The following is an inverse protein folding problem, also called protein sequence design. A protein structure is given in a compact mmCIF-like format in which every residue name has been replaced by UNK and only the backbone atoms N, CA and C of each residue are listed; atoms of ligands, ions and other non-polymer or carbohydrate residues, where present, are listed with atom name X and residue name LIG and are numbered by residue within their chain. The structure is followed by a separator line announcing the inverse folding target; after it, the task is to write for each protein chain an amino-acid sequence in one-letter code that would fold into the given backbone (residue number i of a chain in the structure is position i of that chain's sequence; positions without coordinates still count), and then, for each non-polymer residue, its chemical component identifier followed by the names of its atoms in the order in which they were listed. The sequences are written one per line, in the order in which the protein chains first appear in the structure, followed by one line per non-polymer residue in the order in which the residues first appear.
data_IF_307919103551
#
_entry.id   IF_307919103551
#
_cell.length_a   1.000
_cell.length_b   1.000
_cell.length_c   1.000
_cell.angle_alpha   90.00
_cell.angle_beta   90.00
_cell.angle_gamma   90.00
#
_symmetry.space_group_name_H-M   'P 1'
#
loop_
_entity.id
_entity.type
_entity.pdbx_description
1 polymer ?
#
# COMPACT_ATOMS: atom_id res chain seq x y z
N UNK A 1 -33.21 52.07 27.25
CA UNK A 1 -33.76 51.42 27.97
C UNK A 1 -35.17 50.71 27.77
N UNK A 2 -35.65 50.17 28.57
CA UNK A 2 -35.49 49.88 30.04
C UNK A 2 -36.01 47.84 29.77
N UNK A 3 -35.41 47.26 30.78
CA UNK A 3 -35.67 46.84 32.10
C UNK A 3 -36.62 45.06 31.76
N UNK A 4 -35.38 44.50 33.00
CA UNK A 4 -35.96 43.84 34.01
C UNK A 4 -36.86 42.69 34.16
N UNK A 5 -36.61 41.68 34.56
CA UNK A 5 -36.31 41.10 36.12
C UNK A 5 -36.35 39.89 36.14
N UNK A 6 -35.44 38.97 36.91
CA UNK A 6 -35.78 38.56 37.97
C UNK A 6 -36.67 37.39 38.44
N UNK A 7 -36.28 36.41 39.06
CA UNK A 7 -35.94 35.44 40.46
C UNK A 7 -36.26 34.75 40.27
N UNK A 8 -35.58 33.84 41.49
CA UNK A 8 -35.57 32.87 42.65
C UNK A 8 -35.86 31.69 42.73
N UNK A 9 -35.20 31.00 42.65
CA UNK A 9 -34.61 29.95 44.19
C UNK A 9 -35.60 29.19 44.88
N UNK A 10 -35.52 28.27 45.21
CA UNK A 10 -35.12 27.58 46.77
C UNK A 10 -35.26 26.07 46.58
N UNK A 11 -34.42 25.25 46.99
CA UNK A 11 -34.01 24.92 48.09
C UNK A 11 -34.88 23.54 48.53
N UNK A 12 -35.02 22.60 48.91
CA UNK A 12 -34.64 21.96 50.41
C UNK A 12 -35.16 20.18 50.05
N UNK A 13 -33.95 19.10 50.74
CA UNK A 13 -33.69 18.38 51.50
C UNK A 13 -34.68 17.44 51.65
N UNK A 14 -34.48 16.31 51.89
CA UNK A 14 -34.28 15.44 53.16
C UNK A 14 -34.36 13.90 52.88
N UNK A 15 -33.53 12.82 53.03
CA UNK A 15 -33.74 11.94 54.12
C UNK A 15 -34.85 11.20 54.09
N UNK A 16 -34.40 10.03 54.46
CA UNK A 16 -35.59 9.06 54.47
C UNK A 16 -34.48 7.14 54.15
N UNK A 17 -34.15 7.15 55.53
CA UNK A 17 -33.44 5.64 55.38
C UNK A 17 -34.31 4.26 55.18
N UNK A 18 -33.60 2.93 55.89
CA UNK A 18 -34.38 1.59 55.83
C UNK A 18 -35.06 0.93 54.73
N UNK A 19 -34.44 -0.28 54.59
CA UNK A 19 -33.76 -1.13 55.45
C UNK A 19 -34.17 -2.55 54.71
N UNK A 20 -33.38 -3.83 54.89
CA UNK A 20 -33.80 -5.07 55.09
C UNK A 20 -34.46 -5.59 53.76
N UNK A 21 -34.64 -7.01 53.15
CA UNK A 21 -33.54 -8.12 53.45
C UNK A 21 -34.04 -9.55 52.29
N UNK A 22 -33.40 -9.82 52.11
CA UNK A 22 -32.96 -11.65 51.38
C UNK A 22 -34.17 -11.94 50.29
N UNK A 23 -33.54 -12.40 49.26
CA UNK A 23 -33.89 -13.70 49.28
C UNK A 23 -33.33 -14.39 47.37
N UNK A 24 -32.09 -15.34 47.67
CA UNK A 24 -31.78 -15.55 46.45
C UNK A 24 -32.28 -16.37 45.65
N UNK A 25 -32.26 -16.36 44.54
CA UNK A 25 -32.07 -17.23 42.79
C UNK A 25 -30.97 -16.98 42.25
N UNK A 26 -30.59 -18.14 41.88
CA UNK A 26 -29.38 -18.46 40.98
C UNK A 26 -29.84 -17.78 39.78
N UNK A 27 -28.88 -17.06 38.82
CA UNK A 27 -28.50 -16.58 37.95
C UNK A 27 -27.55 -16.93 36.72
N UNK A 28 -27.70 -18.76 36.16
CA UNK A 28 -26.24 -18.67 35.04
C UNK A 28 -25.63 -17.60 34.34
N UNK A 29 -24.57 -17.56 34.64
CA UNK A 29 -23.38 -16.57 33.76
C UNK A 29 -23.33 -17.15 32.39
N UNK A 30 -23.74 -16.24 31.62
CA UNK A 30 -23.19 -15.97 30.16
C UNK A 30 -21.76 -15.97 30.16
N UNK A 31 -20.60 -16.71 29.62
CA UNK A 31 -19.35 -16.44 29.58
C UNK A 31 -19.56 -15.04 28.56
N UNK A 32 -19.16 -14.25 29.34
CA UNK A 32 -18.43 -13.01 28.54
C UNK A 32 -17.18 -13.25 27.52
N UNK A 33 -17.57 -13.83 25.97
CA UNK A 33 -16.34 -14.08 25.26
C UNK A 33 -15.59 -12.63 25.53
N UNK A 34 -14.56 -12.52 25.97
CA UNK A 34 -13.55 -11.37 25.90
C UNK A 34 -13.26 -10.79 24.45
N UNK A 35 -14.17 -10.41 23.63
CA UNK A 35 -13.54 -9.99 22.80
C UNK A 35 -12.57 -9.24 22.48
N UNK A 36 -11.23 -9.56 22.26
CA UNK A 36 -9.86 -9.38 21.49
C UNK A 36 -10.33 -8.32 20.79
N UNK A 37 -10.85 -6.44 20.72
CA UNK A 37 -10.82 -5.94 20.18
C UNK A 37 -9.33 -5.59 19.63
N UNK A 38 -9.44 -6.42 18.64
CA UNK A 38 -8.09 -6.04 17.61
C UNK A 38 -7.97 -4.73 17.51
N UNK A 39 -6.80 -3.79 18.31
CA UNK A 39 -7.15 -2.58 17.74
C UNK A 39 -6.66 -2.56 16.34
N UNK A 40 -7.54 -2.32 15.25
CA UNK A 40 -7.55 -2.24 13.83
C UNK A 40 -6.75 -0.81 13.96
N UNK A 41 -5.19 -0.73 13.85
CA UNK A 41 -4.31 0.23 13.63
C UNK A 41 -4.75 0.64 12.12
N UNK A 42 -4.89 1.96 11.74
CA UNK A 42 -4.94 2.18 10.50
C UNK A 42 -3.23 2.07 10.40
N UNK A 43 -3.17 0.87 9.36
CA UNK A 43 -2.17 -0.11 8.33
C UNK A 43 -2.05 1.13 7.16
N UNK A 44 -0.64 1.57 7.13
CA UNK A 44 0.05 1.82 5.95
C UNK A 44 -0.84 0.75 5.03
N UNK A 45 -1.38 1.44 3.42
CA UNK A 45 -1.71 0.23 2.70
C UNK A 45 -0.87 0.66 1.77
N UNK A 46 -0.17 -0.46 1.10
CA UNK A 46 0.65 -0.34 0.16
C UNK A 46 0.00 0.04 -1.32
N UNK A 47 0.77 0.51 -1.95
CA UNK A 47 -0.40 1.17 -3.47
C UNK A 47 -0.05 -0.20 -4.57
N UNK A 48 0.86 -0.82 -4.21
CA UNK A 48 0.96 -1.78 -5.17
C UNK A 48 0.19 -3.22 -4.40
N UNK A 49 -0.18 -3.92 -5.21
CA UNK A 49 -0.89 -5.33 -5.07
C UNK A 49 -1.20 -6.32 -5.78
N UNK A 50 -1.99 -7.78 -5.42
CA UNK A 50 -2.08 -8.96 -6.13
C UNK A 50 -3.13 -9.09 -5.25
N UNK A 51 -4.14 -9.62 -6.00
CA UNK A 51 -5.39 -10.70 -5.44
C UNK A 51 -6.02 -11.82 -6.63
N UNK A 52 -6.61 -13.23 -6.07
CA UNK A 52 -6.70 -14.06 -7.21
C UNK A 52 -7.76 -14.92 -6.50
N UNK A 53 -9.06 -14.66 -7.17
CA UNK A 53 -9.98 -16.28 -6.48
C UNK A 53 -10.47 -17.21 -7.89
N UNK A 54 -10.71 -18.17 -7.17
CA UNK A 54 -11.47 -19.21 -8.24
C UNK A 54 -13.06 -19.43 -7.49
N UNK A 55 -14.16 -19.32 -8.15
CA UNK A 55 -15.47 -19.72 -8.12
C UNK A 55 -16.03 -20.37 -8.57
N UNK A 56 -16.51 -22.04 -8.00
CA UNK A 56 -17.06 -22.78 -8.96
C UNK A 56 -18.34 -23.33 -8.61
N UNK A 57 -19.29 -23.72 -9.88
CA UNK A 57 -20.68 -24.24 -9.54
C UNK A 57 -21.03 -25.05 -10.77
N UNK A 58 -21.97 -25.73 -10.88
CA UNK A 58 -22.38 -27.02 -12.15
C UNK A 58 -22.70 -26.19 -13.09
N UNK A 59 -22.55 -24.66 -12.72
CA UNK A 59 -22.83 -24.02 -14.13
C UNK A 59 -21.54 -23.65 -14.81
N UNK A 60 -20.81 -22.96 -14.05
CA UNK A 60 -19.34 -22.23 -14.66
C UNK A 60 -18.20 -22.29 -13.57
N UNK A 61 -17.01 -22.05 -13.90
CA UNK A 61 -15.80 -21.95 -13.36
C UNK A 61 -15.26 -20.50 -13.59
N UNK A 62 -15.66 -19.62 -12.44
CA UNK A 62 -14.70 -18.20 -12.95
C UNK A 62 -13.47 -18.18 -11.83
N UNK A 63 -12.54 -17.59 -12.47
CA UNK A 63 -11.36 -17.52 -12.28
C UNK A 63 -10.97 -15.67 -12.39
N UNK A 64 -10.84 -15.14 -11.21
CA UNK A 64 -10.37 -13.51 -11.37
C UNK A 64 -8.64 -13.34 -10.48
N UNK A 65 -8.41 -12.44 -11.72
CA UNK A 65 -6.57 -12.47 -11.13
C UNK A 65 -6.83 -10.40 -10.79
N UNK A 66 -6.40 -10.15 -10.29
CA UNK A 66 -6.28 -8.38 -10.05
C UNK A 66 -4.79 -7.81 -9.63
N UNK A 67 -4.33 -7.28 -10.50
CA UNK A 67 -3.04 -6.56 -10.38
C UNK A 67 -3.02 -4.73 -10.07
N UNK A 68 -2.73 -4.66 -9.11
CA UNK A 68 -2.64 -3.07 -9.35
C UNK A 68 -0.92 -2.66 -9.19
N UNK A 69 -0.68 -1.49 -9.49
CA UNK A 69 0.38 -0.71 -9.22
C UNK A 69 0.06 0.71 -9.16
N UNK A 70 0.65 1.42 -8.58
CA UNK A 70 1.41 2.64 -7.97
C UNK A 70 0.60 3.56 -9.71
N UNK A 71 -0.10 4.68 -8.99
CA UNK A 71 -0.64 5.43 -10.37
C UNK A 71 -1.16 6.32 -9.77
N UNK A 72 -1.14 7.71 -10.15
CA UNK A 72 -1.92 8.81 -9.29
C UNK A 72 -3.49 9.07 -9.64
N UNK A 73 -4.08 8.45 -10.62
CA UNK A 73 -5.06 8.14 -10.84
C UNK A 73 -5.94 6.92 -11.05
N UNK A 74 -6.99 6.58 -10.44
CA UNK A 74 -7.49 5.05 -10.58
C UNK A 74 -7.55 4.79 -12.44
N UNK A 75 -6.98 3.95 -12.60
CA UNK A 75 -7.15 3.51 -14.14
C UNK A 75 -7.61 1.82 -14.25
N UNK A 76 -8.40 1.70 -15.01
CA UNK A 76 -9.31 0.05 -14.91
C UNK A 76 -8.90 -0.50 -16.29
N UNK A 77 -8.56 -1.46 -16.17
CA UNK A 77 -7.91 -2.26 -17.65
C UNK A 77 -8.40 -3.48 -16.96
N UNK A 78 -9.58 -3.89 -18.02
CA UNK A 78 -10.01 -5.27 -17.69
C UNK A 78 -9.91 -6.20 -19.03
N UNK A 79 -9.69 -7.22 -18.79
CA UNK A 79 -9.66 -8.34 -19.97
C UNK A 79 -10.30 -9.03 -19.75
N UNK A 80 -12.28 -9.66 -19.97
CA UNK A 80 -12.99 -10.03 -19.79
C UNK A 80 -13.16 -11.20 -21.31
N UNK A 81 -13.86 -12.08 -20.76
CA UNK A 81 -14.29 -13.07 -22.21
C UNK A 81 -15.73 -12.63 -22.45
N UNK A 82 -16.07 -12.53 -23.88
CA UNK A 82 -17.24 -11.94 -24.43
C UNK A 82 -18.18 -12.48 -23.69
N UNK A 83 -18.65 -13.54 -23.08
CA UNK A 83 -19.67 -14.00 -22.02
C UNK A 83 -20.10 -12.93 -20.98
N UNK A 84 -18.86 -12.47 -20.69
CA UNK A 84 -18.83 -11.26 -19.39
C UNK A 84 -19.02 -10.08 -20.07
N UNK A 85 -18.91 -9.54 -21.32
CA UNK A 85 -18.68 -8.08 -21.10
C UNK A 85 -19.80 -7.69 -21.46
N UNK A 86 -21.09 -7.58 -20.95
CA UNK A 86 -22.31 -6.93 -20.61
C UNK A 86 -21.70 -6.32 -18.86
N UNK A 87 -21.76 -7.32 -18.01
CA UNK A 87 -21.04 -6.64 -17.21
C UNK A 87 -20.11 -5.58 -16.24
N UNK A 88 -19.37 -5.21 -17.68
CA UNK A 88 -18.23 -4.62 -17.75
C UNK A 88 -18.47 -3.10 -16.52
N UNK A 89 -19.93 -2.55 -16.63
CA UNK A 89 -20.18 -1.58 -16.16
C UNK A 89 -19.57 -1.37 -14.50
N UNK A 90 -20.58 -3.25 -14.25
CA UNK A 90 -21.16 -3.23 -12.68
C UNK A 90 -19.92 -3.11 -12.18
N UNK A 91 -18.90 -4.37 -12.62
CA UNK A 91 -17.49 -4.90 -12.39
C UNK A 91 -16.56 -3.34 -11.80
N UNK A 92 -16.76 -2.44 -12.82
CA UNK A 92 -16.31 -1.33 -12.56
C UNK A 92 -16.46 -0.63 -11.83
N UNK A 93 -17.71 -0.73 -11.54
CA UNK A 93 -18.31 0.13 -10.10
C UNK A 93 -17.73 -0.28 -9.08
N UNK A 94 -17.93 -1.51 -8.65
CA UNK A 94 -17.45 -2.50 -7.65
C UNK A 94 -16.04 -2.34 -7.46
N UNK A 95 -15.38 -2.17 -8.52
CA UNK A 95 -13.82 -2.21 -8.47
C UNK A 95 -13.20 -0.58 -8.12
N UNK A 96 -14.34 0.43 -8.17
CA UNK A 96 -14.09 2.06 -8.39
C UNK A 96 -14.62 2.33 -6.60
N UNK A 97 -15.55 1.28 -6.63
CA UNK A 97 -15.99 1.45 -4.54
C UNK A 97 -14.89 1.25 -3.88
N UNK A 98 -13.78 0.48 -4.12
CA UNK A 98 -12.73 -0.57 -2.91
C UNK A 98 -11.37 0.18 -3.23
N UNK A 99 -11.25 0.85 -4.36
CA UNK A 99 -9.79 0.97 -4.78
C UNK A 99 -10.27 3.12 -5.45
N UNK A 100 -9.40 3.74 -5.03
CA UNK A 100 -9.57 4.95 -5.46
C UNK A 100 -8.29 5.33 -5.61
N UNK A 101 -7.79 4.52 -6.31
CA UNK A 101 -6.15 4.77 -6.80
C UNK A 101 -5.68 4.20 -7.08
N UNK A 102 -4.16 4.04 -8.73
CA UNK A 102 -3.58 3.34 -8.96
C UNK A 102 -3.91 2.30 -10.39
N UNK A 103 -3.07 2.08 -11.15
CA UNK A 103 -4.06 1.48 -12.21
C UNK A 103 -4.02 -0.15 -11.93
N UNK A 104 -4.91 -0.14 -11.86
CA UNK A 104 -5.81 -1.79 -11.92
C UNK A 104 -5.70 -2.49 -13.31
N UNK A 105 -5.30 -3.60 -13.01
CA UNK A 105 -5.30 -4.76 -13.70
C UNK A 105 -6.25 -5.95 -13.78
N UNK A 106 -7.45 -6.65 -14.51
CA UNK A 106 -8.45 -7.45 -13.95
C UNK A 106 -8.46 -8.80 -15.32
N UNK A 107 -8.04 -9.53 -14.95
CA UNK A 107 -8.08 -10.86 -15.63
C UNK A 107 -9.64 -11.85 -15.42
N UNK A 108 -10.28 -11.86 -16.31
CA UNK A 108 -11.02 -12.97 -15.47
C UNK A 108 -11.36 -14.28 -16.99
N UNK A 109 -11.09 -14.93 -16.21
CA UNK A 109 -10.94 -16.35 -17.37
C UNK A 109 -12.91 -17.35 -16.80
N UNK A 110 -13.94 -17.84 -17.47
CA UNK A 110 -14.45 -18.05 -17.26
C UNK A 110 -14.97 -19.28 -18.19
N UNK A 111 -15.21 -20.57 -17.83
CA UNK A 111 -15.15 -21.61 -18.22
C UNK A 111 -16.66 -22.20 -18.00
N UNK A 112 -17.60 -22.34 -19.14
CA UNK A 112 -18.85 -23.16 -18.93
C UNK A 112 -19.03 -24.70 -18.86
N UNK A 113 -19.80 -25.50 -18.01
CA UNK A 113 -19.89 -26.70 -18.03
C UNK A 113 -20.87 -26.96 -18.51
N UNK A 114 -20.91 -28.23 -19.05
CA UNK A 114 -21.96 -29.13 -19.94
C UNK A 114 -22.75 -28.84 -20.62
N UNK A 115 -23.49 -28.60 -21.09
CA UNK A 115 -24.62 -28.42 -22.03
C UNK A 115 -24.68 -26.84 -22.14
N UNK A 116 -24.11 -26.05 -21.59
CA UNK A 116 -23.99 -24.57 -21.20
C UNK A 116 -22.65 -24.44 -22.18
N UNK A 117 -21.99 -25.16 -22.21
CA UNK A 117 -20.35 -25.16 -23.23
C UNK A 117 -20.60 -24.50 -24.45
N UNK A 118 -21.81 -23.93 -25.03
CA UNK A 118 -21.97 -23.35 -26.64
C UNK A 118 -21.72 -23.81 -27.79
N UNK A 119 -20.65 -24.98 -27.60
CA UNK A 119 -20.58 -26.13 -28.91
C UNK A 119 -22.22 -26.85 -29.38
N UNK A 120 -22.09 -26.74 -30.60
CA UNK A 120 -23.10 -27.39 -30.64
C UNK A 120 -22.73 -28.03 -32.20
N UNK A 121 -23.50 -29.18 -32.09
CA UNK A 121 -23.41 -29.53 -34.30
C UNK A 121 -24.65 -29.13 -35.06
N UNK A 122 -24.09 -28.49 -35.68
CA UNK A 122 -24.94 -27.97 -37.25
C UNK A 122 -25.81 -29.57 -37.92
N UNK A 123 -26.25 -29.80 -37.45
CA UNK A 123 -27.54 -30.94 -38.53
C UNK A 123 -27.42 -30.74 -39.69
N UNK A 124 -27.56 -29.46 -40.23
CA UNK A 124 -27.98 -29.08 -41.68
C UNK A 124 -26.45 -28.84 -42.57
N UNK A 125 -25.97 -28.26 -41.86
CA UNK A 125 -24.22 -28.98 -42.26
C UNK A 125 -23.95 -30.13 -42.34
N UNK A 126 -23.54 -30.82 -41.19
CA UNK A 126 -23.48 -32.32 -41.25
C UNK A 126 -24.45 -33.00 -42.72
N UNK A 127 -25.20 -32.84 -42.70
CA UNK A 127 -26.54 -33.91 -43.84
C UNK A 127 -26.10 -33.45 -45.25
N UNK A 128 -25.49 -31.94 -45.17
CA UNK A 128 -25.06 -31.35 -46.71
C UNK A 128 -23.68 -32.33 -46.68
N UNK A 129 -22.92 -32.43 -45.80
CA UNK A 129 -21.75 -33.16 -46.03
C UNK A 129 -21.95 -34.97 -46.66
N UNK A 130 -22.85 -34.94 -45.88
CA UNK A 130 -22.99 -36.72 -45.98
C UNK A 130 -24.04 -37.04 -47.04
N UNK A 131 -24.74 -36.16 -47.77
CA UNK A 131 -25.35 -36.26 -49.13
C UNK A 131 -24.60 -35.77 -49.97
N UNK A 132 -23.23 -35.03 -49.83
CA UNK A 132 -22.27 -34.63 -51.17
C UNK A 132 -21.70 -35.95 -51.34
N UNK A 133 -20.94 -36.43 -50.38
CA UNK A 133 -20.06 -38.01 -49.85
C UNK A 133 -21.33 -38.71 -50.53
N UNK A 134 -22.38 -39.09 -50.78
CA UNK A 134 -23.42 -40.29 -51.06
C UNK A 134 -23.26 -39.47 -52.51
N UNK A 135 -23.56 -38.82 -52.95
CA UNK A 135 -23.61 -38.52 -54.09
C UNK A 135 -22.39 -38.32 -55.18
N UNK A 136 -21.40 -38.33 -54.48
CA UNK A 136 -19.57 -38.78 -55.10
C UNK A 136 -19.48 -40.25 -54.78
N UNK A 137 -20.22 -41.04 -54.06
CA UNK A 137 -19.99 -42.14 -54.14
C UNK A 137 -20.73 -42.70 -54.90
N UNK A 138 -22.19 -42.13 -55.73
CA UNK A 138 -22.66 -42.86 -56.30
C UNK A 138 -21.98 -42.51 -58.01
N UNK A 139 -21.58 -41.27 -57.97
CA UNK A 139 -21.08 -41.02 -59.21
C UNK A 139 -19.60 -41.52 -60.01
N UNK A 140 -18.62 -42.04 -58.99
CA UNK A 140 -17.70 -42.77 -58.98
C UNK A 140 -16.98 -44.05 -57.93
N UNK A 141 -17.94 -45.02 -58.46
CA UNK A 141 -18.13 -46.08 -58.03
C UNK A 141 -16.55 -46.78 -57.59
N UNK A 142 -15.08 -45.96 -58.62
CA UNK A 142 -13.91 -46.41 -58.40
C UNK A 142 -13.05 -45.79 -56.79
N UNK A 143 -14.17 -45.07 -56.59
CA UNK A 143 -13.91 -44.67 -55.09
C UNK A 143 -15.02 -45.51 -53.92
N UNK A 144 -14.29 -46.43 -53.54
CA UNK A 144 -14.51 -47.86 -52.97
C UNK A 144 -14.55 -46.89 -51.26
N UNK A 145 -15.19 -45.67 -51.24
CA UNK A 145 -15.75 -45.26 -49.78
C UNK A 145 -16.30 -45.88 -49.08
N UNK A 146 -15.79 -46.50 -48.41
CA UNK A 146 -16.82 -47.04 -47.00
C UNK A 146 -17.06 -45.49 -46.25
N UNK A 147 -18.53 -45.80 -46.08
CA UNK A 147 -19.23 -44.89 -45.58
C UNK A 147 -18.60 -43.95 -43.93
N UNK A 148 -17.87 -42.70 -44.02
CA UNK A 148 -17.33 -42.10 -43.19
C UNK A 148 -17.87 -41.98 -41.74
N UNK A 149 -16.34 -42.87 -41.03
CA UNK A 149 -17.23 -42.98 -39.27
C UNK A 149 -18.18 -41.55 -38.75
N UNK A 150 -18.96 -41.06 -38.37
CA UNK A 150 -19.55 -39.92 -38.60
C UNK A 150 -18.95 -39.54 -37.37
N UNK A 151 -17.82 -39.82 -36.47
CA UNK A 151 -16.65 -39.09 -35.63
C UNK A 151 -15.80 -38.41 -36.27
N UNK A 152 -15.26 -38.83 -37.99
CA UNK A 152 -14.73 -38.54 -39.13
C UNK A 152 -15.11 -37.09 -39.55
N UNK A 153 -15.93 -37.15 -39.60
CA UNK A 153 -17.09 -35.75 -40.25
C UNK A 153 -17.18 -34.57 -39.24
N UNK A 154 -17.00 -34.90 -38.04
CA UNK A 154 -16.87 -33.94 -36.98
C UNK A 154 -15.51 -33.28 -37.13
N UNK A 155 -15.35 -33.17 -38.05
CA UNK A 155 -13.59 -32.70 -37.73
C UNK A 155 -13.84 -31.34 -39.28
N UNK A 156 -15.06 -31.59 -39.86
CA UNK A 156 -14.85 -30.78 -40.94
C UNK A 156 -15.13 -29.66 -40.82
N UNK A 157 -14.86 -28.10 -41.76
CA UNK A 157 -15.27 -27.34 -40.90
C UNK A 157 -16.45 -26.92 -41.14
N UNK A 158 -17.44 -26.09 -40.13
CA UNK A 158 -18.76 -25.56 -39.85
C UNK A 158 -19.87 -26.28 -38.89
N UNK A 159 -19.47 -27.99 -39.40
CA UNK A 159 -20.66 -28.47 -38.40
C UNK A 159 -20.36 -28.70 -36.88
N UNK A 160 -18.65 -28.01 -36.10
CA UNK A 160 -19.04 -27.69 -35.08
C UNK A 160 -19.71 -26.38 -35.20
N UNK A 161 -20.47 -25.90 -34.16
CA UNK A 161 -20.67 -23.90 -34.55
C UNK A 161 -20.62 -24.08 -33.01
N UNK A 162 -20.09 -22.57 -32.82
CA UNK A 162 -20.28 -21.78 -31.40
C UNK A 162 -21.94 -21.28 -31.46
N UNK A 163 -22.33 -21.61 -30.31
CA UNK A 163 -24.20 -21.54 -30.30
C UNK A 163 -23.95 -19.89 -29.30
N UNK A 164 -25.00 -19.03 -29.69
CA UNK A 164 -25.03 -18.10 -28.19
C UNK A 164 -25.45 -18.74 -27.21
N UNK A 165 -24.77 -18.45 -26.12
CA UNK A 165 -25.27 -18.69 -25.14
C UNK A 165 -26.38 -18.28 -25.01
N UNK A 166 -27.37 -18.74 -24.17
CA UNK A 166 -28.53 -18.46 -23.74
C UNK A 166 -28.41 -17.39 -22.69
N UNK A 167 -29.48 -15.76 -23.43
CA UNK A 167 -29.24 -14.68 -22.52
C UNK A 167 -29.61 -15.15 -20.62
N UNK A 168 -30.16 -15.83 -20.40
CA UNK A 168 -30.50 -16.25 -19.35
C UNK A 168 -29.75 -17.51 -18.34
N UNK A 169 -28.50 -18.12 -19.47
CA UNK A 169 -27.65 -18.78 -18.44
C UNK A 169 -26.48 -17.31 -18.00
N UNK A 170 -26.38 -16.36 -19.34
CA UNK A 170 -25.67 -15.57 -19.01
C UNK A 170 -26.00 -14.50 -17.61
N UNK A 171 -27.20 -14.43 -17.55
CA UNK A 171 -27.57 -13.38 -16.38
C UNK A 171 -27.38 -14.24 -14.84
N UNK A 172 -27.39 -15.98 -15.22
CA UNK A 172 -27.22 -16.71 -13.97
C UNK A 172 -25.52 -16.44 -13.39
N UNK A 173 -24.79 -15.82 -14.66
CA UNK A 173 -23.21 -16.26 -14.39
C UNK A 173 -22.79 -14.70 -13.07
N UNK A 174 -24.05 -13.78 -13.22
CA UNK A 174 -23.42 -12.94 -12.35
C UNK A 174 -23.06 -12.92 -11.07
N UNK A 175 -23.83 -13.68 -10.13
CA UNK A 175 -23.52 -13.65 -8.69
C UNK A 175 -22.51 -14.56 -8.57
N UNK A 176 -21.92 -15.47 -9.69
CA UNK A 176 -20.59 -16.25 -9.73
C UNK A 176 -19.56 -14.90 -9.57
N UNK A 177 -19.48 -14.27 -10.67
CA UNK A 177 -18.67 -13.07 -11.26
C UNK A 177 -18.13 -12.36 -10.04
N UNK A 178 -19.50 -11.85 -8.99
CA UNK A 178 -19.73 -10.81 -7.74
C UNK A 178 -18.75 -11.41 -6.84
N UNK A 179 -19.30 -12.91 -6.77
CA UNK A 179 -18.33 -13.46 -5.88
C UNK A 179 -17.13 -13.55 -5.80
N UNK A 180 -16.73 -14.39 -6.88
CA UNK A 180 -15.05 -14.13 -6.95
C UNK A 180 -14.54 -12.99 -7.27
N UNK A 181 -15.38 -11.64 -7.66
CA UNK A 181 -14.14 -9.99 -7.54
C UNK A 181 -14.20 -9.90 -6.40
N UNK A 182 -15.33 -9.97 -5.25
CA UNK A 182 -15.36 -9.60 -3.97
C UNK A 182 -14.68 -10.65 -3.23
N UNK A 183 -14.09 -11.62 -3.49
CA UNK A 183 -13.09 -12.46 -3.14
C UNK A 183 -11.39 -12.39 -3.15
N UNK A 184 -11.65 -11.87 -4.73
CA UNK A 184 -10.22 -11.23 -5.31
C UNK A 184 -9.77 -9.92 -4.74
N UNK A 185 -10.30 -9.26 -4.49
CA UNK A 185 -10.97 -8.02 -3.72
C UNK A 185 -10.51 -7.72 -2.34
N UNK A 186 -10.87 -8.75 -1.16
CA UNK A 186 -10.38 -9.13 -0.29
C UNK A 186 -9.15 -9.46 -0.03
N UNK A 187 -8.83 -10.46 -1.21
CA UNK A 187 -7.25 -11.07 -1.17
C UNK A 187 -6.03 -9.85 -1.69
N UNK A 188 -6.28 -8.87 -2.17
CA UNK A 188 -6.30 -7.89 -2.74
C UNK A 188 -5.68 -7.00 -1.61
N UNK A 189 -6.91 -6.57 -0.53
CA UNK A 189 -6.74 -6.04 -0.01
C UNK A 189 -5.85 -6.38 1.30
N UNK A 190 -6.04 -7.47 1.77
CA UNK A 190 -4.72 -7.94 2.53
C UNK A 190 -3.72 -8.49 2.31
N UNK A 191 -3.69 -8.33 1.08
CA UNK A 191 -1.93 -8.08 0.59
C UNK A 191 -1.50 -6.68 0.69
N UNK A 192 -2.17 -5.96 0.31
CA UNK A 192 -2.15 -4.32 0.39
C UNK A 192 -1.77 -3.94 2.21
N UNK A 193 -2.38 -4.35 3.28
CA UNK A 193 -2.03 -4.66 4.18
C UNK A 193 -0.71 -5.20 5.10
N UNK A 194 -0.65 -6.58 4.66
CA UNK A 194 0.19 -7.13 4.81
C UNK A 194 1.78 -6.92 4.12
N UNK A 195 2.06 -6.06 2.84
CA UNK A 195 3.11 -5.38 2.53
C UNK A 195 3.25 -4.11 3.21
N UNK A 196 1.87 -2.93 3.32
CA UNK A 196 1.74 -1.98 4.18
C UNK A 196 2.61 -2.11 5.67
N UNK A 197 2.58 -3.17 6.35
CA UNK A 197 3.42 -3.50 7.42
C UNK A 197 4.44 -3.91 7.49
N UNK A 198 5.32 -4.58 6.69
CA UNK A 198 6.01 -4.43 5.66
C UNK A 198 6.97 -3.41 5.63
N UNK A 199 6.13 -2.62 4.81
CA UNK A 199 6.92 -0.90 4.71
C UNK A 199 7.08 0.03 6.28
N UNK A 200 6.29 -0.09 6.69
CA UNK A 200 5.97 0.41 8.15
C UNK A 200 7.40 0.00 8.93
N UNK A 201 7.56 -1.49 9.10
CA UNK A 201 8.77 -1.65 10.13
C UNK A 201 10.24 -1.21 9.20
N UNK A 202 9.89 -1.23 7.93
CA UNK A 202 11.31 -0.79 7.28
C UNK A 202 11.43 0.75 7.61
N UNK A 203 10.37 1.60 7.43
CA UNK A 203 10.42 3.11 7.62
C UNK A 203 10.85 3.51 9.26
N UNK A 204 10.56 2.33 9.98
CA UNK A 204 11.13 2.85 11.60
C UNK A 204 12.55 2.54 11.54
N UNK A 205 12.98 1.10 11.18
CA UNK A 205 14.34 0.88 11.10
C UNK A 205 15.42 2.01 10.47
N UNK A 206 15.01 2.18 9.58
CA UNK A 206 15.35 3.66 8.85
C UNK A 206 15.50 4.74 9.57
N UNK A 207 13.97 5.39 10.14
CA UNK A 207 14.51 6.32 11.09
C UNK A 207 14.97 6.09 12.75
N UNK A 208 15.53 5.09 13.10
CA UNK A 208 15.90 4.47 14.39
C UNK A 208 17.27 4.39 13.49
N UNK A 209 17.71 3.93 12.31
CA UNK A 209 19.30 4.23 11.65
C UNK A 209 19.38 5.54 11.88
N UNK A 210 18.74 6.72 11.53
CA UNK A 210 18.95 7.88 11.45
C UNK A 210 19.13 8.69 13.09
N UNK A 211 18.21 8.17 13.91
CA UNK A 211 18.79 8.44 15.47
C UNK A 211 19.91 8.20 15.97
N UNK A 212 20.06 6.87 15.36
CA UNK A 212 21.98 6.60 16.27
C UNK A 212 22.87 7.35 15.79
N UNK A 213 22.82 7.83 14.29
CA UNK A 213 23.69 8.18 13.85
C UNK A 213 23.58 9.62 14.19
N UNK A 214 22.85 10.41 14.46
CA UNK A 214 22.40 11.44 15.57
C UNK A 214 22.97 11.55 16.66
N UNK A 215 23.22 10.54 17.77
CA UNK A 215 23.18 10.56 18.52
C UNK A 215 25.14 10.38 18.91
N UNK A 216 25.76 10.13 17.58
CA UNK A 216 27.75 10.10 17.57
C UNK A 216 27.81 11.20 17.11
N UNK A 217 26.87 12.10 16.41
CA UNK A 217 27.19 13.49 15.94
C UNK A 217 27.28 14.27 17.37
N UNK A 218 26.28 13.81 18.40
CA UNK A 218 26.10 14.82 19.41
C UNK A 218 27.57 14.40 20.22
N UNK A 219 27.96 13.31 20.48
CA UNK A 219 29.05 12.99 21.13
C UNK A 219 30.29 13.63 20.27
N UNK A 220 30.21 13.75 18.95
CA UNK A 220 31.43 14.32 18.58
C UNK A 220 31.34 15.96 18.22
N UNK A 221 30.22 16.71 18.40
CA UNK A 221 29.72 17.83 18.16
C UNK A 221 31.11 18.87 19.06
N UNK A 222 31.08 18.30 20.60
CA UNK A 222 32.02 19.38 21.59
C UNK A 222 33.40 19.26 20.95
N UNK A 223 33.86 18.35 20.24
CA UNK A 223 35.28 18.36 20.44
C UNK A 223 35.37 19.34 19.03
N UNK A 224 34.56 19.50 18.11
CA UNK A 224 35.10 20.38 16.91
C UNK A 224 36.01 21.04 17.03
N UNK A 225 35.15 22.08 18.01
CA UNK A 225 36.16 23.56 18.52
C UNK A 225 37.28 23.45 19.08
N UNK A 226 37.54 22.76 19.33
CA UNK A 226 38.50 22.07 20.35
C UNK A 226 39.67 22.11 19.65
N UNK A 227 39.45 20.55 18.51
CA UNK A 227 40.25 20.35 17.39
C UNK A 227 40.73 21.42 16.73
N UNK A 228 39.57 22.23 15.84
CA UNK A 228 39.53 23.59 15.19
C UNK A 228 40.89 24.32 15.94
N UNK A 229 40.87 24.57 17.34
CA UNK A 229 41.69 25.34 17.98
C UNK A 229 42.86 25.12 18.08
N UNK A 230 43.33 23.31 18.09
CA UNK A 230 44.56 22.96 18.35
C UNK A 230 45.48 22.63 16.66
N UNK A 231 44.55 23.04 15.77
CA UNK A 231 44.90 22.84 14.33
C UNK A 231 45.29 24.46 13.86
N UNK A 232 44.37 25.32 14.34
CA UNK A 232 44.80 26.98 13.92
C UNK A 232 46.35 26.75 15.01
N UNK A 233 46.26 26.51 16.19
CA UNK A 233 47.43 27.02 16.58
C UNK A 233 48.67 26.52 16.29
N UNK A 234 48.56 25.30 16.03
CA UNK A 234 49.91 24.10 15.31
C UNK A 234 50.00 25.36 14.06
N UNK A 235 49.25 25.48 13.12
CA UNK A 235 49.56 26.49 11.77
C UNK A 235 50.41 28.03 11.76
N UNK A 236 49.42 28.73 13.06
CA UNK A 236 50.31 29.60 13.35
C UNK A 236 51.69 29.59 13.92
N UNK A 237 52.20 28.63 14.55
CA UNK A 237 53.51 28.61 14.84
C UNK A 237 54.25 28.29 13.96
N UNK A 238 53.40 27.28 13.25
CA UNK A 238 54.70 27.04 12.13
C UNK A 238 55.07 28.75 11.08
N UNK A 239 53.78 29.39 10.83
CA UNK A 239 54.12 30.95 9.98
C UNK A 239 54.68 31.22 10.73
N UNK A 240 54.38 31.57 12.09
CA UNK A 240 55.65 32.87 12.99
C UNK A 240 56.75 32.25 13.11
N UNK A 241 57.53 31.07 13.03
CA UNK A 241 58.53 30.57 12.94
C UNK A 241 59.24 30.81 11.54
N UNK A 242 58.13 30.54 10.10
CA UNK A 242 58.93 30.85 8.79
C UNK A 242 58.39 32.69 8.80
N UNK A 243 58.03 33.42 9.40
CA UNK A 243 57.99 35.15 9.31
C UNK A 243 58.19 35.85 10.52
N UNK A 244 58.96 35.85 11.11
CA UNK A 244 59.22 36.23 12.15
C UNK A 244 58.11 37.64 12.84
N UNK A 245 56.86 36.77 12.48
CA UNK A 245 55.61 37.66 12.97
C UNK A 245 55.32 37.68 14.29
N UNK A 246 54.46 38.45 14.82
CA UNK A 246 53.85 38.24 16.27
C UNK A 246 52.54 38.06 16.00
N UNK A 247 51.44 37.40 16.69
CA UNK A 247 50.30 36.97 16.44
C UNK A 247 49.70 37.63 18.12
N UNK A 248 48.60 38.07 18.28
CA UNK A 248 48.19 38.59 19.45
C UNK A 248 47.02 37.48 19.87
N UNK A 249 46.88 37.16 21.15
CA UNK A 249 46.49 35.77 21.62
C UNK A 249 44.46 36.63 21.26
N UNK A 250 44.32 37.47 21.53
CA UNK A 250 42.93 38.15 21.03
C UNK A 250 42.30 38.07 20.02
N UNK A 251 43.23 37.97 18.60
CA UNK A 251 43.00 37.57 17.17
C UNK A 251 42.45 36.07 17.35
N UNK A 252 43.37 35.38 17.67
CA UNK A 252 43.55 33.75 17.90
C UNK A 252 42.02 33.49 18.16
N UNK A 253 41.45 34.19 19.96
CA UNK A 253 40.69 33.87 20.53
C UNK A 253 39.17 34.24 19.51
N UNK A 254 39.45 35.52 18.72
CA UNK A 254 38.51 36.09 17.95
C UNK A 254 37.91 34.63 16.97
N UNK A 255 39.12 34.63 16.19
CA UNK A 255 39.16 33.64 14.78
C UNK A 255 38.15 32.32 15.53
N UNK A 256 39.00 31.59 16.31
CA UNK A 256 37.84 31.01 16.99
C UNK A 256 36.64 30.43 17.64
N UNK A 257 35.78 32.17 17.83
CA UNK A 257 34.97 32.30 18.22
C UNK A 257 33.80 32.39 16.84
N UNK A 258 34.54 32.96 15.86
CA UNK A 258 33.86 32.86 14.59
C UNK A 258 33.72 31.40 13.96
N UNK A 259 34.72 30.94 14.16
CA UNK A 259 34.69 29.14 14.14
C UNK A 259 33.38 28.76 14.63
N UNK A 260 33.12 28.56 15.88
CA UNK A 260 32.15 28.09 16.49
C UNK A 260 31.15 28.85 16.37
N UNK A 261 30.91 29.60 16.19
CA UNK A 261 29.49 30.35 15.60
C UNK A 261 29.41 29.85 14.39
N UNK A 262 29.95 29.29 13.09
CA UNK A 262 29.64 28.66 12.31
C UNK A 262 29.57 27.32 12.34
N UNK A 263 29.99 27.01 12.86
CA UNK A 263 30.34 25.17 12.76
C UNK A 263 29.55 24.60 14.05
N UNK A 264 27.95 25.55 14.54
CA UNK A 264 26.97 24.98 15.88
C UNK A 264 25.78 24.74 15.07
N UNK A 265 25.83 23.46 15.36
CA UNK A 265 24.54 22.30 14.57
C UNK A 265 23.37 22.23 15.79
N UNK A 266 23.60 23.05 16.92
CA UNK A 266 22.80 22.40 18.19
C UNK A 266 21.15 22.80 17.47
N UNK A 267 20.78 23.47 16.90
CA UNK A 267 19.67 23.84 16.58
C UNK A 267 19.26 22.85 15.32
N UNK A 268 19.52 22.57 14.75
CA UNK A 268 19.70 21.61 13.68
C UNK A 268 19.31 20.09 14.46
N UNK A 269 20.32 19.46 14.99
CA UNK A 269 20.21 18.33 16.31
C UNK A 269 18.99 17.93 16.70
N UNK A 270 18.03 19.41 17.19
CA UNK A 270 17.24 19.30 18.24
C UNK A 270 15.98 19.56 16.99
N UNK A 271 16.08 20.01 16.40
CA UNK A 271 15.24 19.90 14.71
C UNK A 271 14.83 18.61 14.17
N UNK A 272 16.10 18.57 14.03
CA UNK A 272 16.01 16.73 13.70
C UNK A 272 15.55 16.06 14.87
N UNK A 273 15.84 15.62 16.03
CA UNK A 273 15.25 15.02 16.63
C UNK A 273 13.68 14.98 17.07
N UNK A 274 13.27 16.26 16.95
CA UNK A 274 11.96 16.65 17.00
C UNK A 274 11.30 16.40 15.91
N UNK A 275 11.72 16.84 14.53
CA UNK A 275 10.72 15.64 13.24
C UNK A 275 11.40 14.12 12.99
N UNK A 276 11.75 13.72 13.87
CA UNK A 276 11.84 11.53 13.98
C UNK A 276 10.80 11.57 15.11
N UNK A 277 10.79 12.21 16.13
CA UNK A 277 9.69 11.65 17.19
C UNK A 277 8.25 12.21 16.51
N UNK A 278 7.94 13.12 15.72
CA UNK A 278 6.85 13.56 14.67
C UNK A 278 6.49 12.13 13.53
N UNK A 279 7.57 11.70 13.34
CA UNK A 279 8.01 10.72 12.19
C UNK A 279 7.33 9.59 12.36
N UNK A 280 8.11 9.11 14.04
CA UNK A 280 7.81 7.87 14.82
C UNK A 280 6.01 8.15 15.32
N UNK A 281 5.63 9.22 15.93
CA UNK A 281 4.10 9.25 16.19
C UNK A 281 3.21 9.28 14.71
N UNK A 282 3.59 9.83 14.10
CA UNK A 282 2.41 9.29 12.10
C UNK A 282 2.64 7.88 11.63
N UNK A 283 3.75 7.25 11.64
CA UNK A 283 3.92 5.98 11.55
C UNK A 283 3.06 5.13 12.74
N UNK A 284 2.62 5.41 13.86
CA UNK A 284 1.79 5.12 14.85
C UNK A 284 0.55 5.39 15.08
N UNK A 285 0.21 6.36 14.00
CA UNK A 285 -1.21 7.14 13.71
C UNK A 285 -2.27 5.84 13.41
N UNK A 286 -3.90 5.98 13.50
CA UNK A 286 -4.64 5.12 12.57
C UNK A 286 -5.38 6.31 11.32
N UNK A 287 -4.67 7.12 10.83
CA UNK A 287 -4.73 7.52 9.28
C UNK A 287 -3.73 7.30 8.77
N UNK A 288 -4.06 7.64 7.08
CA UNK A 288 -3.67 7.32 6.36
C UNK A 288 -2.28 8.70 6.54
N UNK A 289 -0.99 8.24 6.61
CA UNK A 289 0.01 9.93 6.72
C UNK A 289 0.35 9.66 5.56
N UNK A 290 0.60 9.27 4.37
CA UNK A 290 1.94 8.78 3.37
C UNK A 290 2.54 10.56 3.23
N UNK A 291 1.28 11.25 2.78
CA UNK A 291 1.78 12.80 2.27
C UNK A 291 2.47 13.37 3.65
N UNK A 292 2.39 13.07 4.60
CA UNK A 292 2.46 13.84 6.15
C UNK A 292 4.28 13.35 6.24
N UNK A 293 4.05 11.80 5.87
CA UNK A 293 5.42 11.26 6.16
C UNK A 293 6.52 12.03 4.98
N UNK A 294 6.36 11.83 4.03
CA UNK A 294 6.91 12.32 2.52
C UNK A 294 7.54 13.66 3.20
N UNK A 295 6.97 14.83 3.85
CA UNK A 295 6.91 15.98 4.08
C UNK A 295 7.71 16.22 5.36
N UNK A 296 7.84 15.13 6.09
CA UNK A 296 8.60 15.23 7.26
C UNK A 296 9.87 14.71 6.72
N UNK A 297 10.05 13.77 5.88
CA UNK A 297 10.99 13.58 5.27
C UNK A 297 11.67 14.43 5.02
N UNK A 298 11.33 15.25 3.98
CA UNK A 298 11.98 16.62 3.42
C UNK A 298 12.60 17.43 4.71
N UNK A 299 11.77 17.39 5.31
CA UNK A 299 12.17 18.49 6.98
C UNK A 299 13.67 17.72 7.25
N UNK A 300 13.73 16.24 7.45
CA UNK A 300 14.34 15.31 8.15
C UNK A 300 16.00 16.02 7.54
N UNK A 301 15.14 15.90 6.07
CA UNK A 301 17.11 15.48 4.79
C UNK A 301 17.40 17.28 4.82
N UNK A 302 16.65 18.30 4.69
CA UNK A 302 16.84 19.52 4.97
C UNK A 302 17.77 20.03 6.04
N UNK A 303 17.52 18.86 7.44
CA UNK A 303 18.06 19.23 8.93
C UNK A 303 19.50 18.35 9.01
N UNK A 304 19.55 17.98 8.05
CA UNK A 304 21.15 16.68 8.11
C UNK A 304 21.71 17.45 6.71
N UNK A 305 21.32 17.39 5.70
CA UNK A 305 22.00 18.74 4.81
C UNK A 305 23.02 20.12 5.35
N UNK A 306 22.17 20.75 6.24
CA UNK A 306 22.34 21.52 7.17
C UNK A 306 23.79 21.28 8.25
N UNK A 307 23.37 20.44 8.68
CA UNK A 307 24.63 19.17 9.79
C UNK A 307 25.39 19.36 9.11
N UNK A 308 25.86 18.67 8.02
CA UNK A 308 26.64 18.28 6.97
C UNK A 308 27.92 19.67 6.50
N UNK A 309 26.47 20.81 6.06
CA UNK A 309 27.27 21.67 5.24
C UNK A 309 27.91 22.79 6.52
N UNK A 310 27.67 22.77 8.15
CA UNK A 310 28.51 23.47 9.23
C UNK A 310 29.60 22.82 9.98
N UNK A 311 29.23 21.36 10.60
CA UNK A 311 29.93 20.68 11.52
C UNK A 311 31.50 20.88 10.90
N UNK A 312 32.21 21.07 9.39
CA UNK A 312 33.30 20.95 9.48
C UNK A 312 34.34 20.00 9.97
N UNK A 313 33.70 18.36 9.92
CA UNK A 313 34.61 17.60 11.08
C UNK A 313 34.00 16.10 9.62
N UNK A 314 35.71 15.25 9.59
CA UNK A 314 35.61 14.05 8.58
C UNK A 314 34.51 13.23 9.09
N UNK A 315 34.35 13.01 10.43
CA UNK A 315 33.88 12.01 11.01
C UNK A 315 32.40 12.07 11.02
N UNK A 316 31.97 13.48 11.10
CA UNK A 316 30.49 14.33 11.38
C UNK A 316 30.04 13.70 9.77
N UNK A 317 30.77 13.98 8.92
CA UNK A 317 30.55 13.83 7.40
C UNK A 317 30.16 12.53 7.13
N UNK A 318 30.78 11.53 7.60
CA UNK A 318 30.60 10.13 7.61
C UNK A 318 29.08 9.58 8.01
N UNK A 319 29.43 10.14 9.63
CA UNK A 319 27.23 10.13 9.60
C UNK A 319 26.66 11.01 9.07
N UNK A 320 26.29 11.53 8.49
CA UNK A 320 25.85 12.63 7.78
C UNK A 320 25.63 11.64 6.09
N UNK A 321 26.50 11.20 5.73
CA UNK A 321 26.52 10.45 4.71
C UNK A 321 25.32 9.26 4.93
N UNK A 322 26.01 8.77 5.89
CA UNK A 322 24.75 7.08 6.29
C UNK A 322 23.33 7.76 6.62
N UNK A 323 23.12 9.10 7.03
CA UNK A 323 21.66 9.56 7.38
C UNK A 323 21.05 9.83 5.82
N UNK A 324 21.99 10.44 5.20
CA UNK A 324 21.47 10.52 3.79
C UNK A 324 21.20 9.60 3.03
N UNK A 325 21.59 8.32 3.19
CA UNK A 325 21.38 7.17 2.53
C UNK A 325 20.04 6.39 3.09
N UNK A 326 19.66 6.61 4.73
CA UNK A 326 18.40 5.96 5.33
C UNK A 326 17.56 6.94 4.11
N UNK A 327 17.56 8.18 4.90
CA UNK A 327 16.42 8.73 4.15
C UNK A 327 16.00 8.74 2.70
N UNK A 328 16.83 8.26 1.81
CA UNK A 328 16.84 8.35 0.32
C UNK A 328 16.24 6.80 0.69
N UNK A 329 16.48 6.09 1.21
CA UNK A 329 15.62 4.44 1.60
C UNK A 329 14.18 5.37 2.08
N UNK A 330 14.12 5.82 2.97
CA UNK A 330 12.41 6.45 3.28
C UNK A 330 12.02 6.88 2.29
N UNK A 331 12.29 8.34 1.81
CA UNK A 331 11.49 8.92 0.37
C UNK A 331 11.68 7.44 -1.12
N UNK A 332 12.14 6.46 -1.17
CA UNK A 332 11.62 4.93 -2.28
C UNK A 332 10.88 4.31 -1.54
N UNK A 333 10.54 3.92 0.01
CA UNK A 333 9.40 3.28 0.58
C UNK A 333 7.85 4.55 0.08
N UNK A 334 8.25 5.44 0.55
CA UNK A 334 6.69 6.11 1.15
C UNK A 334 6.43 6.67 -0.32
N UNK A 335 6.72 6.17 -1.80
CA UNK A 335 6.48 6.26 -3.27
C UNK A 335 5.37 5.24 -3.21
N UNK A 336 5.55 4.31 -2.78
CA UNK A 336 4.66 3.00 -2.81
C UNK A 336 3.78 3.32 -1.57
N UNK A 337 3.25 3.96 -0.86
CA UNK A 337 2.43 3.91 0.06
C UNK A 337 1.26 4.96 -0.26
N UNK A 338 0.12 4.45 0.23
CA UNK A 338 -0.87 5.21 0.53
C UNK A 338 -1.39 5.75 1.92
#
# INVERSE_FOLDING_TARGET
MPKRSSDNNETLKTKGESGLVFSGLYCHHPATSLGFQQKVFAVLLSMTGFGNASVQSDLASVNVELKAVNNRYLKVLMKLPDVASRFEPDIEKLVRSRIARGSVQLNFRIRLHGSSSGFRIDEKVLNGYVNQLNQLSSSQPSLNAEAPAVTSLLSLPGIITETDVDGSVIDSLWPLIEAALDETLKHFEDFRRSEGESMRSDLKAQAASIATELEHIEALSPTVVSDYRSRLLERVQKAITESDGQIEESDLIREVAVFADRCDINEEMTRLKCHLEQYENFLNSEQSMGRTLEFLGQEVFREINTIGSKANNVEIAHHVVEMKAAVERIREILQNVE
#
